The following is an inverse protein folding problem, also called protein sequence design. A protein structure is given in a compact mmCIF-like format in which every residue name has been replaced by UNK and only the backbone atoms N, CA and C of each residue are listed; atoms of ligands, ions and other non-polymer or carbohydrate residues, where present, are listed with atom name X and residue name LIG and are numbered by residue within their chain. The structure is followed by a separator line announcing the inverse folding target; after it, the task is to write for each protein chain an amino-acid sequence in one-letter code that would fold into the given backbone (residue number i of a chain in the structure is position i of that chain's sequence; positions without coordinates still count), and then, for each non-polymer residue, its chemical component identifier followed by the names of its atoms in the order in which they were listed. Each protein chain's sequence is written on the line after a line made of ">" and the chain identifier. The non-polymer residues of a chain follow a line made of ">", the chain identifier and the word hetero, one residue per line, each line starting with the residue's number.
data_IF_726848108622
#
_entry.id   IF_726848108622
#
_cell.length_a   1.000
_cell.length_b   1.000
_cell.length_c   1.000
_cell.angle_alpha   90.00
_cell.angle_beta   90.00
_cell.angle_gamma   90.00
#
_symmetry.space_group_name_H-M   'P 1'
#
loop_
_entity.id
_entity.type
_entity.pdbx_description
1 polymer ?
#
# COMPACT_ATOMS: atom_id res chain seq x y z
N UNK A 1 13.72 -6.43 1.62
CA UNK A 1 14.32 -7.30 2.75
C UNK A 1 15.58 -7.65 2.61
N UNK A 2 15.51 -8.96 1.56
CA UNK A 2 16.85 -9.60 1.38
C UNK A 2 17.96 -8.89 1.17
N UNK A 3 18.34 -7.93 0.25
CA UNK A 3 19.73 -7.09 -0.17
C UNK A 3 19.65 -6.34 0.86
N UNK A 4 18.89 -5.85 2.31
CA UNK A 4 19.07 -5.49 3.43
C UNK A 4 19.87 -5.97 4.55
N UNK A 5 19.00 -7.55 4.21
CA UNK A 5 19.78 -8.64 5.28
C UNK A 5 21.10 -8.95 4.62
N UNK A 6 21.51 -9.42 3.35
CA UNK A 6 22.58 -9.46 2.71
C UNK A 6 24.00 -8.49 3.26
N UNK A 7 23.67 -6.87 3.22
CA UNK A 7 24.18 -6.04 3.65
C UNK A 7 24.66 -5.76 5.22
N UNK A 8 24.02 -6.32 5.82
CA UNK A 8 24.00 -6.42 7.09
C UNK A 8 24.76 -8.06 7.56
N UNK A 9 24.56 -8.59 6.97
CA UNK A 9 25.02 -10.39 7.12
C UNK A 9 26.45 -11.25 6.77
N UNK A 10 26.60 -10.29 5.65
CA UNK A 10 28.11 -10.80 4.40
C UNK A 10 29.25 -9.82 5.13
N UNK A 11 30.08 -10.37 5.47
CA UNK A 11 31.38 -10.06 6.50
C UNK A 11 31.93 -9.14 4.78
N UNK A 12 31.91 -9.33 3.71
CA UNK A 12 32.17 -8.44 2.63
C UNK A 12 31.46 -6.68 2.24
N UNK A 13 30.06 -7.36 3.25
CA UNK A 13 28.67 -5.85 2.66
C UNK A 13 29.24 -5.34 4.43
N UNK A 14 29.30 -5.71 5.58
CA UNK A 14 29.42 -5.49 6.75
C UNK A 14 30.36 -4.31 6.68
N UNK A 15 30.39 -3.03 6.99
CA UNK A 15 31.51 -2.12 7.39
C UNK A 15 32.42 -2.70 7.92
N UNK A 16 33.90 -2.52 8.08
CA UNK A 16 34.98 -3.04 9.29
C UNK A 16 34.87 -1.80 9.93
N UNK A 17 34.73 -2.05 11.47
CA UNK A 17 35.05 -0.95 12.47
C UNK A 17 35.97 -1.40 13.28
N UNK A 18 36.98 -0.12 13.73
CA UNK A 18 37.76 0.10 13.94
C UNK A 18 37.57 -0.53 15.65
N UNK A 19 38.78 -1.26 16.49
CA UNK A 19 38.79 -0.96 18.02
C UNK A 19 38.10 -0.12 18.86
N UNK A 20 37.90 1.06 18.22
CA UNK A 20 36.74 2.27 18.90
C UNK A 20 35.40 1.87 18.84
N UNK A 21 34.65 0.99 17.96
CA UNK A 21 33.59 0.85 17.21
C UNK A 21 33.22 2.21 16.02
N UNK A 22 34.46 2.76 15.45
CA UNK A 22 34.01 3.24 14.52
C UNK A 22 34.17 2.69 13.49
N UNK A 23 32.96 2.90 12.52
CA UNK A 23 33.01 1.67 11.07
C UNK A 23 33.18 2.66 10.06
N UNK A 24 33.74 2.93 9.04
CA UNK A 24 33.89 3.19 8.10
C UNK A 24 33.16 2.36 6.82
N UNK A 25 32.04 3.01 6.36
CA UNK A 25 31.46 2.32 4.94
C UNK A 25 31.95 2.39 3.54
N UNK A 26 32.14 1.49 2.81
CA UNK A 26 32.91 2.13 1.49
C UNK A 26 31.76 2.37 0.84
N UNK A 27 31.75 3.34 -0.79
CA UNK A 27 31.15 4.21 -0.83
C UNK A 27 29.78 2.87 -1.61
N UNK A 28 30.44 1.66 -2.17
CA UNK A 28 29.68 0.33 -2.34
C UNK A 28 29.06 -0.26 -1.49
N UNK A 29 29.64 -0.20 0.04
CA UNK A 29 28.50 -0.76 0.67
C UNK A 29 27.40 -0.18 0.98
N UNK A 30 27.56 1.37 1.39
CA UNK A 30 26.40 2.31 1.27
C UNK A 30 25.27 2.35 0.18
N UNK A 31 26.02 2.25 -0.89
CA UNK A 31 25.19 2.29 -1.93
C UNK A 31 23.93 1.28 -2.04
N UNK A 32 24.58 -0.14 -1.63
CA UNK A 32 24.15 -1.57 -1.59
C UNK A 32 22.90 -1.32 -0.42
N UNK A 33 23.28 -0.74 1.04
CA UNK A 33 22.37 -0.40 2.04
C UNK A 33 21.10 0.65 1.32
N UNK A 34 21.74 1.80 1.33
CA UNK A 34 20.47 2.43 0.56
C UNK A 34 19.40 1.88 -0.91
N UNK A 35 19.98 1.36 -1.57
CA UNK A 35 19.50 0.82 -2.52
C UNK A 35 18.03 -0.23 -2.05
N UNK A 36 18.72 -1.04 -0.81
CA UNK A 36 17.84 -2.18 0.10
C UNK A 36 16.61 -1.31 0.49
N UNK A 37 17.13 0.03 0.94
CA UNK A 37 15.61 0.63 1.77
C UNK A 37 15.26 1.36 0.84
N UNK A 38 15.30 2.07 -0.27
CA UNK A 38 14.61 2.19 -1.44
C UNK A 38 13.63 1.64 -1.64
N UNK A 39 13.90 0.28 -1.99
CA UNK A 39 12.95 -1.21 -2.63
C UNK A 39 12.43 -1.41 -1.33
N UNK A 40 12.40 -1.42 0.00
CA UNK A 40 11.68 -1.25 1.36
C UNK A 40 10.73 -0.21 0.96
N UNK A 41 11.16 1.21 0.70
CA UNK A 41 10.25 2.04 0.96
C UNK A 41 9.03 2.15 -0.67
N UNK A 42 9.76 1.37 -1.21
CA UNK A 42 9.06 1.21 -2.85
C UNK A 42 7.82 -0.03 -3.02
N UNK A 43 8.39 -0.82 -2.40
CA UNK A 43 7.61 -2.41 -2.37
C UNK A 43 6.12 -1.94 -0.88
N UNK A 44 6.80 -1.47 0.31
CA UNK A 44 5.74 -0.71 1.18
C UNK A 44 4.56 0.31 1.07
N UNK A 45 5.03 1.10 -0.08
CA UNK A 45 4.33 2.63 -0.37
C UNK A 45 3.13 1.72 -1.52
N UNK A 46 3.94 0.85 -2.35
CA UNK A 46 2.98 0.20 -3.23
C UNK A 46 1.91 -0.75 -2.63
N UNK A 47 2.38 -1.99 -1.78
CA UNK A 47 1.47 -3.03 -1.23
C UNK A 47 0.56 -2.30 0.22
N UNK A 48 0.78 -1.27 0.82
CA UNK A 48 -0.17 -1.09 1.61
C UNK A 48 -1.44 -0.58 1.14
N UNK A 49 -1.63 0.61 0.38
CA UNK A 49 -2.73 0.63 -0.28
C UNK A 49 -3.76 0.18 -1.30
N UNK A 50 -3.11 -1.09 -1.89
CA UNK A 50 -3.52 -2.07 -2.26
C UNK A 50 -4.30 -3.19 -1.68
N UNK A 51 -3.62 -4.01 -0.34
CA UNK A 51 -4.05 -4.87 0.81
C UNK A 51 -5.12 -4.74 0.89
N UNK A 52 -5.63 -3.21 1.60
CA UNK A 52 -7.12 -3.39 2.30
C UNK A 52 -8.12 -3.06 1.34
N UNK A 53 -8.25 -2.27 0.18
CA UNK A 53 -9.25 -2.48 -1.09
C UNK A 53 -9.15 -4.03 -1.62
N UNK A 54 -8.25 -4.60 -1.73
CA UNK A 54 -8.13 -5.67 -2.19
C UNK A 54 -8.92 -6.72 -1.80
N UNK A 55 -8.56 -6.78 0.22
CA UNK A 55 -9.28 -7.65 1.19
C UNK A 55 -10.96 -7.12 1.20
N UNK A 56 -10.93 -5.66 1.26
CA UNK A 56 -12.45 -5.50 1.15
C UNK A 56 -13.81 -6.35 -0.29
N UNK A 57 -12.44 -6.19 -1.44
CA UNK A 57 -13.14 -6.89 -2.71
C UNK A 57 -13.58 -7.99 -2.78
N UNK A 58 -13.51 -9.19 -1.77
CA UNK A 58 -13.64 -10.54 -1.43
C UNK A 58 -14.73 -10.48 -1.13
N UNK A 59 -15.54 -9.73 -0.27
CA UNK A 59 -16.83 -9.55 -0.06
C UNK A 59 -17.94 -8.93 -0.72
N UNK A 60 -18.81 -9.33 -1.20
CA UNK A 60 -20.16 -8.67 -1.89
C UNK A 60 -20.70 -7.78 -1.23
N UNK A 61 -20.85 -6.47 -0.87
CA UNK A 61 -21.82 -5.16 -0.54
C UNK A 61 -23.45 -5.54 -0.23
N UNK A 62 -23.59 -6.34 -1.29
CA UNK A 62 -24.91 -6.65 -1.45
C UNK A 62 -25.65 -7.65 -0.77
N UNK A 63 -24.65 -8.33 -0.02
CA UNK A 63 -25.43 -9.40 0.90
C UNK A 63 -24.97 -9.34 2.37
N UNK A 64 -26.35 -9.16 2.57
CA UNK A 64 -26.09 -8.42 4.43
C UNK A 64 -25.36 -9.42 5.17
N UNK A 65 -25.37 -10.66 5.05
CA UNK A 65 -24.42 -11.64 5.20
C UNK A 65 -22.63 -11.68 5.35
N UNK A 66 -22.23 -11.25 4.02
CA UNK A 66 -20.53 -11.16 3.53
C UNK A 66 -20.52 -9.50 4.09
N UNK A 67 -21.63 -8.80 4.39
CA UNK A 67 -20.98 -7.39 4.87
C UNK A 67 -21.01 -7.73 6.44
N UNK A 68 -21.62 -8.16 7.17
CA UNK A 68 -21.31 -8.43 8.54
C UNK A 68 -20.23 -9.30 8.63
N UNK A 69 -19.59 -9.97 7.74
CA UNK A 69 -18.23 -10.72 7.72
C UNK A 69 -17.37 -9.84 7.11
N UNK A 70 -17.23 -9.08 6.07
CA UNK A 70 -16.58 -8.20 5.70
C UNK A 70 -15.88 -6.70 6.94
N UNK A 71 -16.73 -6.65 8.15
CA UNK A 71 -16.39 -6.25 9.15
C UNK A 71 -15.89 -6.86 10.53
N UNK A 72 -16.22 -8.05 10.59
CA UNK A 72 -15.28 -8.77 11.20
C UNK A 72 -13.92 -9.33 10.51
N UNK A 73 -13.94 -9.02 9.62
CA UNK A 73 -12.48 -8.91 8.95
C UNK A 73 -11.63 -8.26 8.91
N UNK A 74 -12.29 -6.64 8.89
CA UNK A 74 -11.61 -5.76 9.14
C UNK A 74 -11.06 -5.34 10.94
N UNK A 75 -12.19 -5.99 11.61
CA UNK A 75 -11.44 -6.05 12.90
C UNK A 75 -10.51 -6.60 13.53
N UNK A 76 -10.63 -7.77 12.66
CA UNK A 76 -9.41 -8.87 12.69
C UNK A 76 -7.83 -8.48 11.98
N UNK A 77 -8.14 -8.10 11.17
CA UNK A 77 -7.18 -7.43 10.43
C UNK A 77 -6.50 -6.14 11.45
N UNK A 78 -7.35 -5.67 12.04
CA UNK A 78 -6.42 -4.29 12.32
C UNK A 78 -6.25 -4.77 14.05
N UNK A 79 -6.77 -5.73 14.52
CA UNK A 79 -6.25 -5.96 15.78
C UNK A 79 -4.92 -6.89 15.41
N UNK A 80 -4.57 -7.61 14.40
CA UNK A 80 -3.52 -8.18 14.00
C UNK A 80 -2.36 -7.33 13.82
N UNK A 81 -2.55 -6.22 13.17
CA UNK A 81 -1.80 -5.25 12.64
C UNK A 81 -1.07 -5.18 13.98
N UNK A 82 -2.19 -4.27 15.17
CA UNK A 82 -1.93 -3.66 16.45
C UNK A 82 -0.61 -4.66 16.99
N UNK A 83 -1.21 -5.83 17.06
CA UNK A 83 -0.35 -7.09 17.76
C UNK A 83 1.25 -7.19 17.25
N UNK A 84 1.04 -7.15 15.56
CA UNK A 84 2.29 -7.31 14.81
C UNK A 84 3.17 -6.26 14.74
N UNK A 85 2.82 -4.92 15.35
CA UNK A 85 3.43 -3.59 15.53
C UNK A 85 4.06 -3.85 17.33
N UNK A 86 2.96 -4.18 18.18
CA UNK A 86 3.36 -4.27 19.32
C UNK A 86 5.23 -5.74 19.50
N UNK A 87 4.80 -6.71 18.68
CA UNK A 87 5.64 -7.53 18.44
C UNK A 87 6.81 -7.14 17.96
N UNK A 88 6.76 -6.23 17.00
CA UNK A 88 7.89 -5.72 16.05
C UNK A 88 8.93 -4.82 16.95
N UNK A 89 7.55 -4.01 17.76
CA UNK A 89 8.70 -2.63 18.59
C UNK A 89 9.24 -3.28 19.54
N UNK A 90 8.84 -5.16 20.03
CA UNK A 90 9.81 -5.22 21.64
C UNK A 90 10.31 -6.13 21.50
N UNK A 91 9.74 -7.97 20.50
CA UNK A 91 10.59 -8.67 20.22
C UNK A 91 11.66 -8.34 19.35
N UNK A 92 11.07 -7.94 18.22
CA UNK A 92 11.86 -7.53 16.95
C UNK A 92 13.22 -6.63 17.26
N UNK A 93 13.23 -5.94 17.79
CA UNK A 93 13.98 -4.35 18.55
C UNK A 93 14.85 -5.42 19.50
N UNK A 94 14.23 -6.60 20.29
CA UNK A 94 15.39 -6.81 21.31
C UNK A 94 16.13 -7.55 20.44
N UNK A 95 15.63 -8.00 19.07
CA UNK A 95 16.69 -9.08 18.52
C UNK A 95 17.09 -8.37 17.99
N UNK A 96 17.15 -7.40 17.07
CA UNK A 96 18.28 -6.69 16.20
C UNK A 96 19.62 -5.60 17.23
N UNK A 97 19.23 -5.73 18.52
CA UNK A 97 20.27 -5.14 19.20
C UNK A 97 20.94 -6.10 20.38
N UNK A 98 20.59 -7.08 20.69
CA UNK A 98 20.73 -8.44 21.61
C UNK A 98 21.80 -9.51 20.87
N UNK A 99 20.51 -9.94 19.74
CA UNK A 99 21.30 -10.70 18.71
C UNK A 99 21.98 -10.64 17.65
N UNK A 100 21.56 -9.51 17.03
CA UNK A 100 22.02 -9.16 16.09
C UNK A 100 21.01 -8.27 14.50
N UNK A 101 21.88 -7.31 13.59
CA UNK A 101 20.96 -6.91 12.87
C UNK A 101 20.71 -7.73 11.45
N UNK A 102 21.78 -9.57 11.42
CA UNK A 102 21.44 -10.30 10.32
C UNK A 102 20.31 -10.68 10.11
N UNK A 103 19.95 -11.52 11.66
CA UNK A 103 18.51 -11.79 12.35
C UNK A 103 17.41 -11.06 12.25
N UNK A 104 17.54 -9.71 12.74
CA UNK A 104 17.03 -8.38 12.66
C UNK A 104 16.29 -8.39 11.08
N UNK A 105 16.69 -8.34 10.18
CA UNK A 105 16.09 -8.44 8.87
C UNK A 105 15.90 -9.74 8.71
N UNK A 106 16.96 -10.66 8.78
CA UNK A 106 16.39 -12.32 8.55
C UNK A 106 14.91 -12.57 8.57
N UNK A 107 14.36 -12.38 9.82
CA UNK A 107 13.14 -12.92 10.51
C UNK A 107 11.76 -12.17 9.71
N UNK A 108 11.82 -10.75 9.27
CA UNK A 108 11.03 -9.97 8.41
C UNK A 108 10.89 -10.27 7.07
N UNK A 109 12.57 -10.93 6.40
CA UNK A 109 12.23 -11.12 4.82
C UNK A 109 11.66 -12.86 4.73
N UNK A 110 11.88 -13.38 5.91
CA UNK A 110 11.56 -14.82 6.00
C UNK A 110 9.55 -15.01 6.10
N UNK A 111 9.74 -14.21 6.83
CA UNK A 111 7.76 -13.61 7.12
C UNK A 111 7.61 -13.03 5.82
N UNK A 112 7.57 -12.35 4.91
CA UNK A 112 7.68 -11.43 3.78
C UNK A 112 7.66 -12.76 2.84
N UNK A 113 8.46 -13.44 2.74
CA UNK A 113 8.70 -14.32 1.70
C UNK A 113 7.24 -15.70 1.73
N UNK A 114 6.76 -15.94 3.03
CA UNK A 114 6.17 -16.78 3.36
C UNK A 114 4.41 -16.17 3.51
N UNK A 115 4.25 -14.56 3.15
CA UNK A 115 2.94 -14.11 2.41
C UNK A 115 3.43 -13.97 0.80
N UNK A 116 4.39 -13.58 0.57
CA UNK A 116 3.73 -13.62 -0.84
C UNK A 116 3.85 -15.35 -1.15
N UNK A 117 4.30 -16.31 -0.64
CA UNK A 117 3.71 -17.74 -1.31
C UNK A 117 2.36 -18.08 -0.41
N UNK A 118 2.03 -17.60 0.06
CA UNK A 118 0.28 -18.31 0.72
C UNK A 118 -0.84 -17.26 -0.29
N UNK A 119 -0.09 -15.71 -0.54
CA UNK A 119 -1.16 -14.57 -1.39
C UNK A 119 -1.30 -15.55 -2.86
N UNK A 120 0.09 -16.21 -2.95
CA UNK A 120 0.24 -16.51 -4.65
C UNK A 120 -0.78 -18.00 -4.60
N UNK A 121 -0.50 -18.80 -3.56
CA UNK A 121 -1.57 -20.40 -3.76
C UNK A 121 -2.94 -19.78 -3.62
N UNK A 122 -3.27 -18.59 -3.21
CA UNK A 122 -4.75 -18.34 -3.08
C UNK A 122 -5.41 -17.49 -3.94
N UNK A 123 -4.59 -17.34 -5.35
CA UNK A 123 -4.93 -16.81 -6.19
C UNK A 123 -5.93 -17.43 -6.84
N UNK A 124 -6.37 -18.49 -6.97
CA UNK A 124 -7.58 -18.78 -7.88
C UNK A 124 -8.97 -18.91 -6.75
N UNK A 125 -9.23 -18.77 -5.51
CA UNK A 125 -9.90 -18.34 -4.34
C UNK A 125 -10.87 -17.09 -5.02
N UNK A 126 -9.33 -16.22 -5.13
CA UNK A 126 -9.99 -14.67 -4.85
C UNK A 126 -10.69 -14.05 -6.02
N UNK A 127 -11.82 -13.43 -5.65
CA UNK A 127 -12.20 -12.41 -6.50
C UNK A 127 -11.69 -11.24 -7.05
N UNK A 128 -11.73 -11.02 -8.36
CA UNK A 128 -11.11 -10.16 -8.93
C UNK A 128 -12.28 -9.15 -9.38
N UNK A 129 -11.91 -8.08 -8.85
CA UNK A 129 -12.40 -6.55 -9.27
C UNK A 129 -12.74 -6.54 -10.89
N UNK A 130 -13.13 -5.53 -11.80
CA UNK A 130 -13.10 -5.00 -13.05
C UNK A 130 -11.84 -3.73 -12.61
N UNK A 131 -11.28 -3.17 -13.62
CA UNK A 131 -10.29 -2.13 -13.36
C UNK A 131 -11.42 -0.89 -13.39
N UNK A 132 -11.25 -0.58 -12.70
CA UNK A 132 -12.33 0.90 -12.55
C UNK A 132 -11.41 2.22 -12.99
N UNK A 133 -10.00 2.21 -13.32
CA UNK A 133 -9.42 3.34 -13.53
C UNK A 133 -9.08 4.30 -12.76
N UNK A 134 -8.04 5.67 -12.85
CA UNK A 134 -7.59 6.45 -11.60
C UNK A 134 -8.11 7.17 -11.45
N UNK A 135 -8.47 7.58 -10.28
CA UNK A 135 -9.47 8.89 -9.54
C UNK A 135 -8.55 10.41 -10.04
N UNK A 136 -7.18 9.91 -9.84
CA UNK A 136 -5.75 10.98 -9.92
C UNK A 136 -6.29 11.54 -11.70
N UNK A 137 -6.37 10.66 -12.53
CA UNK A 137 -6.60 11.03 -13.85
C UNK A 137 -7.58 11.86 -13.96
N UNK A 138 -8.88 12.03 -13.46
CA UNK A 138 -10.33 12.16 -13.82
C UNK A 138 -10.04 13.48 -12.74
N UNK A 139 -9.47 13.75 -11.26
CA UNK A 139 -8.69 14.81 -11.09
C UNK A 139 -7.96 16.01 -11.71
N UNK A 140 -6.50 15.10 -11.81
CA UNK A 140 -6.51 16.22 -13.07
C UNK A 140 -6.96 16.72 -14.92
N UNK A 141 -7.40 16.24 -15.13
CA UNK A 141 -8.68 16.20 -15.90
C UNK A 141 -9.12 17.52 -15.93
N UNK A 142 -9.98 17.12 -14.89
CA UNK A 142 -11.02 18.44 -14.46
C UNK A 142 -10.00 19.78 -14.09
N UNK A 143 -9.10 19.15 -12.92
CA UNK A 143 -8.13 20.94 -12.83
C UNK A 143 -7.26 21.69 -14.66
N UNK A 144 -6.73 20.75 -15.07
CA UNK A 144 -6.68 21.38 -16.43
C UNK A 144 -8.08 21.68 -17.36
N UNK A 145 -9.00 20.89 -17.53
CA UNK A 145 -10.19 21.48 -18.07
C UNK A 145 -10.31 22.76 -17.41
N UNK A 146 -10.68 23.14 -15.90
CA UNK A 146 -10.84 24.42 -15.10
C UNK A 146 -9.69 25.77 -15.83
N UNK A 147 -8.58 25.29 -15.69
CA UNK A 147 -7.86 26.00 -16.45
C UNK A 147 -8.25 26.25 -17.53
N UNK A 148 -8.41 25.90 -18.76
CA UNK A 148 -8.53 26.07 -20.01
C UNK A 148 -9.62 26.44 -20.07
N UNK A 149 -10.67 26.77 -19.42
CA UNK A 149 -12.15 27.11 -19.87
C UNK A 149 -12.30 28.15 -18.79
N UNK A 150 -10.90 29.16 -17.77
CA UNK A 150 -11.52 29.83 -16.95
C UNK A 150 -11.76 31.04 -17.59
N UNK A 151 -11.32 31.09 -18.60
CA UNK A 151 -12.55 32.78 -19.33
C UNK A 151 -13.65 32.14 -20.32
N UNK A 152 -14.34 31.17 -20.37
CA UNK A 152 -15.41 30.90 -20.86
C UNK A 152 -16.78 31.10 -20.21
N UNK A 153 -17.70 31.74 -20.61
CA UNK A 153 -19.04 32.04 -19.48
C UNK A 153 -19.54 30.78 -19.34
N UNK A 154 -20.03 30.76 -18.12
CA UNK A 154 -20.97 29.89 -17.63
C UNK A 154 -22.15 29.60 -19.04
N UNK A 155 -22.69 28.60 -19.18
CA UNK A 155 -24.44 29.01 -19.33
C UNK A 155 -25.32 28.75 -18.65
N UNK A 156 -26.44 29.71 -18.33
CA UNK A 156 -27.48 30.21 -17.74
C UNK A 156 -28.14 29.01 -17.48
N UNK A 157 -27.97 27.45 -18.36
CA UNK A 157 -29.03 26.65 -18.04
C UNK A 157 -28.37 25.47 -17.99
N UNK A 158 -28.37 24.61 -16.84
CA UNK A 158 -27.20 23.53 -16.91
C UNK A 158 -27.77 22.26 -17.44
N UNK A 159 -28.74 22.29 -18.38
CA UNK A 159 -28.88 21.12 -18.88
C UNK A 159 -27.77 21.36 -20.30
N UNK A 160 -26.72 22.38 -20.50
CA UNK A 160 -25.67 22.35 -21.49
C UNK A 160 -24.48 21.89 -20.78
N UNK A 161 -24.39 21.04 -19.40
CA UNK A 161 -23.38 20.69 -18.35
C UNK A 161 -23.24 19.66 -19.37
N UNK A 162 -22.20 19.26 -19.01
CA UNK A 162 -21.76 17.61 -19.20
C UNK A 162 -22.40 16.66 -18.08
N UNK A 163 -23.51 16.28 -17.83
CA UNK A 163 -23.66 15.14 -16.82
C UNK A 163 -23.89 13.74 -17.69
N UNK A 164 -23.14 12.63 -16.56
CA UNK A 164 -23.46 11.13 -16.84
C UNK A 164 -24.56 10.83 -16.75
N UNK A 165 -25.20 10.03 -18.07
CA UNK A 165 -26.72 8.94 -17.91
C UNK A 165 -26.84 9.03 -16.72
N UNK A 166 -28.23 9.17 -16.00
CA UNK A 166 -28.62 8.60 -15.06
C UNK A 166 -28.82 7.02 -14.94
N UNK A 167 -27.97 6.41 -13.88
CA UNK A 167 -28.01 5.31 -13.46
C UNK A 167 -26.38 4.83 -14.04
N UNK A 168 -25.73 5.13 -14.50
CA UNK A 168 -24.02 4.97 -15.28
C UNK A 168 -23.31 5.84 -13.98
N UNK A 169 -22.52 5.25 -13.42
CA UNK A 169 -21.06 5.56 -12.69
C UNK A 169 -20.05 5.60 -13.96
N UNK A 170 -19.55 7.14 -14.02
CA UNK A 170 -18.37 6.83 -14.94
C UNK A 170 -16.71 5.81 -15.00
N UNK A 171 -16.70 5.50 -13.82
CA UNK A 171 -16.62 4.01 -13.33
C UNK A 171 -17.36 2.98 -13.88
N UNK A 172 -16.82 2.33 -14.91
CA UNK A 172 -17.27 0.93 -15.04
C UNK A 172 -17.29 0.03 -13.39
N UNK A 173 -18.22 -0.43 -12.80
CA UNK A 173 -18.45 -1.36 -11.76
C UNK A 173 -18.67 -0.42 -10.46
N UNK A 174 -19.06 0.93 -10.28
CA UNK A 174 -18.87 1.38 -9.12
C UNK A 174 -20.72 2.11 -8.96
N UNK A 175 -21.17 2.01 -7.70
CA UNK A 175 -22.48 2.95 -7.57
C UNK A 175 -22.35 4.12 -8.17
N UNK A 176 -23.08 5.10 -8.92
CA UNK A 176 -23.40 6.81 -8.84
C UNK A 176 -23.69 6.76 -7.32
N UNK A 177 -23.05 7.89 -7.06
CA UNK A 177 -23.22 8.53 -5.64
C UNK A 177 -24.58 9.82 -5.99
N UNK A 178 -25.32 9.50 -4.73
CA UNK A 178 -26.12 10.45 -4.94
C UNK A 178 -26.16 11.38 -4.38
N UNK A 179 -26.55 12.19 -5.35
CA UNK A 179 -26.34 13.52 -5.15
C UNK A 179 -26.75 14.94 -3.77
N UNK A 180 -26.25 15.25 -2.65
CA UNK A 180 -26.01 15.93 -1.51
C UNK A 180 -26.55 17.80 -1.87
N UNK A 181 -27.53 18.21 -1.67
CA UNK A 181 -26.92 19.52 -1.62
C UNK A 181 -26.35 20.60 -0.47
N UNK A 182 -25.45 20.00 -0.09
CA UNK A 182 -24.90 20.48 0.95
C UNK A 182 -23.93 21.22 0.55
N UNK A 183 -23.50 21.43 -0.49
CA UNK A 183 -22.46 22.68 -1.40
C UNK A 183 -22.66 23.19 -2.59
N UNK A 184 -23.27 24.00 -2.11
CA UNK A 184 -23.93 24.96 -3.48
C UNK A 184 -23.27 26.37 -3.35
#
# INVERSE_FOLDING_TARGET
>A
MTLLTLSASLHGLKPECNSQNVCHPTGFQAGIFYMGLYLIALGTGGIKPCVSPFGADQFDDSDETEKKSKSSFFNWFYLSINIGALVASTVLVWIQTNVGWGWGFGIPAVAMAAAVVSFFSGTRLYRNQRPGGSPVTRICQVVVASFRKARVRVPDDKSFLYEVVEGECVVKGSRKLDHTEQLR
#
